data_IF_627243937005
#
_entry.id   IF_627243937005
#
_cell.length_a   1.000
_cell.length_b   1.000
_cell.length_c   1.000
_cell.angle_alpha   90.00
_cell.angle_beta   90.00
_cell.angle_gamma   90.00
#
_symmetry.space_group_name_H-M   'P 1'
#
loop_
_entity.id
_entity.type
_entity.pdbx_description
1 polymer ?
#
# COMPACT_ATOMS: atom_id res chain seq x y z
N UNK A 1 3.60 -3.97 -1.27
CA UNK A 1 4.25 -3.27 -2.46
C UNK A 1 3.27 -1.44 -3.17
N UNK A 2 4.31 -0.21 -2.89
CA UNK A 2 4.03 0.21 -4.57
C UNK A 2 4.85 0.40 -5.30
N UNK A 3 4.57 0.66 -6.42
CA UNK A 3 5.16 0.85 -7.79
C UNK A 3 4.78 1.98 -8.57
N UNK A 4 6.12 2.43 -8.57
CA UNK A 4 5.75 4.00 -9.02
C UNK A 4 7.04 4.26 -10.53
N UNK A 5 6.88 5.04 -11.02
CA UNK A 5 7.70 5.83 -11.86
C UNK A 5 7.76 6.64 -13.30
N UNK A 6 7.83 6.56 -14.01
CA UNK A 6 7.76 7.82 -15.05
C UNK A 6 6.55 7.82 -15.78
N UNK A 7 5.94 8.74 -16.42
CA UNK A 7 4.61 8.57 -16.89
C UNK A 7 5.07 8.44 -18.71
N UNK A 8 6.25 9.06 -18.94
CA UNK A 8 6.41 8.47 -20.43
C UNK A 8 7.28 7.38 -20.31
N UNK A 9 7.02 5.97 -19.94
CA UNK A 9 7.85 4.98 -19.23
C UNK A 9 8.50 4.13 -20.75
N UNK A 10 9.23 3.80 -20.84
CA UNK A 10 9.82 2.86 -21.99
C UNK A 10 8.88 1.46 -22.31
N UNK A 11 9.06 0.57 -23.45
CA UNK A 11 8.58 -0.27 -23.52
C UNK A 11 9.22 -1.46 -22.35
N UNK A 12 10.51 -1.47 -22.25
CA UNK A 12 11.42 -2.06 -21.03
C UNK A 12 10.57 -2.20 -19.60
N UNK A 13 10.67 -1.15 -18.93
CA UNK A 13 10.21 -0.40 -17.89
C UNK A 13 8.28 -0.35 -17.41
N UNK A 14 7.57 -0.32 -18.97
CA UNK A 14 6.40 -1.42 -18.47
C UNK A 14 6.27 -2.44 -18.70
N UNK A 15 7.21 -2.89 -19.58
CA UNK A 15 7.23 -4.71 -19.21
C UNK A 15 7.65 -5.34 -17.92
N UNK A 16 8.74 -4.80 -17.29
CA UNK A 16 9.13 -5.20 -16.08
C UNK A 16 8.26 -4.41 -15.18
N UNK A 17 8.13 -3.33 -14.99
CA UNK A 17 6.50 -2.96 -13.92
C UNK A 17 5.50 -4.29 -14.23
N UNK A 18 5.09 -4.70 -15.03
CA UNK A 18 3.68 -5.69 -15.15
C UNK A 18 4.44 -7.01 -14.80
N UNK A 19 5.43 -7.63 -15.14
CA UNK A 19 6.16 -8.53 -14.91
C UNK A 19 6.21 -8.61 -13.42
N UNK A 20 7.07 -7.52 -12.75
CA UNK A 20 7.60 -7.82 -11.15
C UNK A 20 6.08 -7.75 -10.57
N UNK A 21 5.07 -6.83 -10.92
CA UNK A 21 3.68 -6.84 -10.12
C UNK A 21 3.34 -8.44 -10.31
N UNK A 22 2.71 -8.90 -11.39
CA UNK A 22 2.17 -10.30 -11.85
C UNK A 22 2.81 -11.20 -10.98
N UNK A 23 4.21 -11.42 -10.57
CA UNK A 23 4.78 -12.45 -9.65
C UNK A 23 4.53 -12.07 -8.75
N UNK A 24 4.41 -10.34 -8.02
CA UNK A 24 4.48 -10.52 -6.94
C UNK A 24 3.15 -10.50 -5.88
N UNK A 25 2.34 -10.64 -6.82
CA UNK A 25 0.94 -10.10 -6.72
C UNK A 25 0.48 -11.91 -6.70
N UNK A 26 0.98 -12.88 -7.39
CA UNK A 26 0.73 -14.35 -7.24
C UNK A 26 1.20 -14.88 -6.12
N UNK A 27 2.20 -14.07 -5.52
CA UNK A 27 2.87 -14.40 -4.03
C UNK A 27 1.89 -14.01 -2.79
N UNK A 28 0.75 -13.37 -3.53
CA UNK A 28 -0.06 -12.78 -2.27
C UNK A 28 0.61 -11.38 -1.48
N UNK A 29 1.38 -10.58 -2.85
CA UNK A 29 1.93 -8.91 -1.84
C UNK A 29 0.81 -8.05 -2.82
N UNK A 30 0.21 -7.52 -2.56
CA UNK A 30 -0.92 -6.84 -2.77
C UNK A 30 -0.36 -5.25 -3.24
N UNK A 31 -0.45 -4.92 -5.03
CA UNK A 31 0.10 -3.59 -5.20
C UNK A 31 -0.48 -2.20 -5.17
N UNK A 32 -0.07 -1.24 -4.85
CA UNK A 32 -0.69 -0.12 -5.02
C UNK A 32 0.16 0.63 -5.53
N UNK A 33 -0.30 1.65 -6.38
CA UNK A 33 0.11 2.86 -7.31
C UNK A 33 -1.40 3.51 -7.65
N UNK A 34 -0.22 4.95 -8.23
CA UNK A 34 -1.41 5.85 -8.83
C UNK A 34 -2.15 6.33 -9.70
N UNK A 35 -2.36 5.16 -10.65
CA UNK A 35 -2.94 5.76 -11.88
C UNK A 35 -2.42 5.90 -12.44
N UNK A 36 -1.02 6.67 -12.94
CA UNK A 36 -0.83 7.73 -13.78
C UNK A 36 -0.53 6.86 -14.72
N UNK A 37 -0.02 7.27 -16.57
CA UNK A 37 0.69 6.33 -17.38
C UNK A 37 1.95 6.18 -17.02
N UNK A 38 1.91 5.17 -17.90
CA UNK A 38 3.98 4.43 -18.13
C UNK A 38 3.49 3.68 -16.73
N UNK A 39 4.26 3.61 -15.62
CA UNK A 39 4.96 2.49 -15.11
C UNK A 39 3.48 2.04 -14.04
N UNK A 40 2.91 3.16 -13.23
CA UNK A 40 1.69 2.63 -12.43
C UNK A 40 0.23 2.12 -13.29
N UNK A 41 0.84 2.54 -14.34
CA UNK A 41 -0.77 1.69 -15.44
C UNK A 41 -0.20 0.39 -15.62
N UNK A 42 1.09 -0.20 -15.85
CA UNK A 42 2.08 -1.43 -16.20
C UNK A 42 1.95 -1.81 -15.07
N UNK A 43 2.02 -1.45 -13.97
CA UNK A 43 2.16 -2.12 -12.46
C UNK A 43 0.68 -2.73 -12.22
N UNK A 44 -0.60 -1.53 -12.13
CA UNK A 44 -1.79 -1.78 -11.84
C UNK A 44 -2.28 -3.28 -12.83
N UNK A 45 -2.22 -3.11 -13.85
CA UNK A 45 -2.19 -4.14 -15.32
C UNK A 45 -1.35 -5.53 -14.98
N UNK A 46 -0.06 -5.55 -14.79
CA UNK A 46 0.27 -6.47 -14.08
C UNK A 46 -0.01 -7.89 -12.87
N UNK A 47 -0.34 -7.01 -11.91
CA UNK A 47 -0.93 -7.17 -10.21
C UNK A 47 -2.51 -8.13 -10.98
N UNK A 48 -2.86 -7.59 -11.78
CA UNK A 48 -4.71 -7.96 -12.48
C UNK A 48 -4.65 -9.70 -13.09
N UNK A 49 -3.21 -9.62 -13.87
CA UNK A 49 -3.15 -10.84 -14.74
C UNK A 49 -2.57 -11.83 -13.48
N UNK A 50 -2.05 -11.54 -12.27
CA UNK A 50 -2.20 -12.23 -11.56
C UNK A 50 -3.15 -13.63 -11.35
N UNK A 51 -2.66 -15.16 -11.15
CA UNK A 51 -3.89 -15.97 -11.26
C UNK A 51 -4.56 -15.96 -10.13
N UNK A 52 -3.93 -15.68 -9.07
CA UNK A 52 -4.73 -15.51 -7.48
C UNK A 52 -5.38 -14.16 -7.24
N UNK A 53 -6.81 -13.69 -8.05
CA UNK A 53 -7.37 -12.51 -8.21
C UNK A 53 -8.08 -11.72 -7.27
N UNK A 54 -7.99 -11.87 -5.60
CA UNK A 54 -8.61 -11.81 -4.87
C UNK A 54 -7.42 -10.54 -4.60
N UNK A 55 -7.87 -9.29 -4.44
CA UNK A 55 -7.42 -8.11 -4.24
C UNK A 55 -5.86 -7.43 -4.52
N UNK A 56 -5.72 -8.01 -5.72
CA UNK A 56 -4.51 -7.87 -6.43
C UNK A 56 -4.20 -6.40 -6.23
N UNK A 57 -4.45 -5.27 -6.39
CA UNK A 57 -3.92 -3.69 -6.77
C UNK A 57 -5.13 -3.08 -5.61
N UNK A 58 -4.07 -1.85 -5.60
CA UNK A 58 -5.22 -0.72 -4.94
C UNK A 58 -4.92 0.96 -5.35
N UNK A 59 -5.70 1.24 -6.46
CA UNK A 59 -5.21 2.39 -6.93
C UNK A 59 -5.68 3.72 -6.10
N UNK A 60 -4.59 4.70 -6.36
CA UNK A 60 -4.98 5.48 -5.24
C UNK A 60 -5.18 7.24 -6.22
N UNK A 61 -5.72 7.86 -6.02
CA UNK A 61 -6.91 8.70 -6.90
C UNK A 61 -5.88 10.15 -6.48
N UNK A 62 -5.56 11.25 -7.14
CA UNK A 62 -5.68 12.42 -6.99
C UNK A 62 -6.75 13.26 -7.02
N UNK A 63 -7.94 12.96 -7.64
CA UNK A 63 -9.22 13.28 -8.34
C UNK A 63 -10.05 12.73 -6.75
N UNK A 64 -11.21 13.40 -7.04
CA UNK A 64 -12.44 12.34 -6.51
C UNK A 64 -12.88 11.32 -7.19
N UNK A 65 -13.24 10.26 -5.91
CA UNK A 65 -13.37 9.26 -7.05
C UNK A 65 -14.16 8.74 -7.49
N UNK A 66 -15.25 9.29 -7.80
CA UNK A 66 -15.98 10.12 -9.28
C UNK A 66 -15.08 10.20 -10.59
N UNK A 67 -13.45 10.73 -10.63
CA UNK A 67 -13.35 11.34 -11.70
C UNK A 67 -12.28 10.68 -11.70
N UNK A 68 -12.16 9.71 -12.75
CA UNK A 68 -11.02 8.40 -13.43
C UNK A 68 -9.33 9.79 -14.30
N UNK A 69 -8.33 9.91 -13.67
CA UNK A 69 -7.82 10.70 -14.73
C UNK A 69 -5.99 9.70 -14.15
N UNK A 70 -5.56 9.65 -15.37
CA UNK A 70 -5.89 10.31 -16.92
C UNK A 70 -7.12 9.46 -17.37
N UNK A 71 -8.11 10.15 -18.30
CA UNK A 71 -9.16 10.05 -18.73
C UNK A 71 -8.94 8.00 -19.25
N UNK A 72 -7.86 7.98 -20.19
CA UNK A 72 -7.29 6.42 -21.05
C UNK A 72 -7.91 5.71 -20.18
N UNK A 73 -6.87 5.58 -18.75
CA UNK A 73 -7.29 4.79 -17.82
C UNK A 73 -8.54 4.28 -16.72
N UNK A 74 -9.80 5.35 -17.50
CA UNK A 74 -11.06 5.07 -16.87
C UNK A 74 -11.34 3.44 -16.80
N UNK A 75 -11.47 2.58 -18.20
CA UNK A 75 -11.62 1.42 -17.82
C UNK A 75 -10.50 0.40 -16.76
N UNK A 76 -9.61 0.85 -16.78
CA UNK A 76 -8.68 0.10 -15.49
C UNK A 76 -9.12 0.35 -14.44
N UNK A 77 -9.67 1.58 -13.85
CA UNK A 77 -10.19 2.00 -13.29
C UNK A 77 -11.72 1.34 -12.66
N UNK A 78 -12.27 1.21 -13.55
CA UNK A 78 -13.30 0.34 -13.18
C UNK A 78 -13.25 -1.56 -12.85
N UNK A 79 -12.33 -1.16 -13.92
CA UNK A 79 -11.69 -3.27 -13.63
C UNK A 79 -10.80 -3.13 -12.50
N UNK A 80 -9.95 -2.24 -11.81
CA UNK A 80 -9.33 -2.06 -10.42
C UNK A 80 -10.69 -1.99 -9.27
N UNK A 81 -11.57 -1.04 -9.08
CA UNK A 81 -12.89 -1.17 -9.04
C UNK A 81 -13.76 -2.71 -8.43
N UNK A 82 -13.52 -3.46 -9.29
CA UNK A 82 -14.40 -4.73 -9.61
C UNK A 82 -13.53 -5.66 -8.85
N UNK A 83 -12.13 -5.58 -8.75
CA UNK A 83 -11.28 -6.86 -8.57
C UNK A 83 -10.26 -6.92 -7.39
N UNK A 84 -10.34 -4.92 -7.16
CA UNK A 84 -9.08 -4.63 -5.65
C UNK A 84 -9.42 -4.01 -5.64
N UNK A 85 -9.51 -2.30 -5.08
CA UNK A 85 -9.87 -1.14 -4.35
C UNK A 85 -8.78 0.25 -5.54
N UNK A 86 -9.96 0.94 -5.25
CA UNK A 86 -9.82 2.31 -5.57
C UNK A 86 -10.23 3.16 -4.64
N UNK A 87 -9.44 3.75 -4.00
CA UNK A 87 -9.32 5.46 -2.95
C UNK A 87 -8.73 6.44 -3.58
N UNK A 88 -9.52 7.33 -2.78
CA UNK A 88 -9.64 8.95 -2.89
C UNK A 88 -9.43 9.21 -1.38
N UNK A 89 -9.01 10.45 -1.04
CA UNK A 89 -9.26 11.62 -0.20
C UNK A 89 -9.38 12.53 -0.01
N UNK A 90 -9.63 12.90 -1.61
CA UNK A 90 -10.34 13.73 -2.15
C UNK A 90 -12.07 14.04 -2.07
N UNK A 91 -12.61 14.86 -2.05
CA UNK A 91 -14.34 15.36 -1.71
C UNK A 91 -14.53 14.41 -3.63
N UNK A 92 -15.58 14.65 -3.77
CA UNK A 92 -16.40 14.09 -4.80
C UNK A 92 -16.63 15.08 -5.76
N UNK A 93 -16.15 15.45 -7.05
CA UNK A 93 -16.22 16.31 -8.46
C UNK A 93 -14.79 17.30 -8.20
N UNK A 94 -13.83 16.77 -7.33
CA UNK A 94 -12.39 17.05 -7.14
C UNK A 94 -11.89 16.71 -8.48
N UNK A 95 -11.50 17.80 -8.91
CA UNK A 95 -11.13 17.72 -10.76
C UNK A 95 -9.52 17.50 -10.69
N UNK A 96 -9.00 16.93 -11.76
CA UNK A 96 -6.82 17.01 -11.67
C UNK A 96 -6.28 18.03 -11.11
N UNK A 97 -5.64 18.08 -10.32
CA UNK A 97 -5.16 19.15 -10.01
C UNK A 97 -3.34 18.85 -10.02
N UNK A 98 -2.27 19.35 -10.12
CA UNK A 98 -0.89 19.52 -10.31
C UNK A 98 -0.61 19.34 -8.97
N UNK A 99 -1.18 20.17 -7.66
CA UNK A 99 -0.96 19.99 -6.29
C UNK A 99 -1.62 18.83 -5.93
N UNK A 100 -2.66 17.83 -6.06
CA UNK A 100 -3.10 16.87 -5.95
C UNK A 100 -2.40 15.71 -6.14
N UNK A 101 -1.72 15.54 -7.36
CA UNK A 101 -0.55 14.41 -7.26
C UNK A 101 0.46 14.23 -6.27
N UNK A 102 1.06 15.37 -5.49
CA UNK A 102 2.11 15.02 -4.85
C UNK A 102 1.53 14.78 -3.32
N UNK A 103 0.45 15.45 -3.04
CA UNK A 103 -0.26 14.91 -1.51
C UNK A 103 -0.49 13.61 -1.69
N UNK A 104 -1.54 13.28 -2.63
CA UNK A 104 -2.04 11.83 -2.71
C UNK A 104 -0.46 10.85 -2.77
N UNK A 105 0.41 10.92 -2.93
CA UNK A 105 1.61 9.84 -3.39
C UNK A 105 1.73 9.83 -1.84
N UNK A 106 1.45 10.39 -0.60
CA UNK A 106 1.91 9.47 0.66
C UNK A 106 1.13 8.95 0.91
N UNK A 107 -0.16 8.46 0.50
CA UNK A 107 -0.97 7.34 1.46
C UNK A 107 -0.49 6.12 0.00
N UNK A 108 0.54 6.43 -1.02
CA UNK A 108 0.73 5.58 -1.96
C UNK A 108 1.74 4.52 -1.43
N UNK A 109 2.97 5.70 -1.07
CA UNK A 109 3.77 4.73 0.28
C UNK A 109 3.62 4.71 1.78
N UNK A 110 2.43 5.06 2.24
CA UNK A 110 1.95 4.61 3.45
C UNK A 110 1.45 3.31 3.71
N UNK A 111 0.92 3.20 2.41
CA UNK A 111 -0.59 1.99 2.44
C UNK A 111 0.52 0.78 2.19
N UNK A 112 2.02 0.63 2.04
CA UNK A 112 2.82 -0.42 2.01
C UNK A 112 4.31 -0.50 2.29
N UNK A 113 4.75 -1.77 3.00
CA UNK A 113 6.21 -2.00 3.41
C UNK A 113 7.18 -1.42 2.53
N UNK A 114 7.19 -1.09 1.37
CA UNK A 114 8.00 -0.59 0.39
C UNK A 114 7.84 0.07 -0.86
N UNK A 115 8.84 0.62 -1.76
CA UNK A 115 8.26 1.59 -2.94
C UNK A 115 9.34 1.45 -3.84
N UNK A 116 8.78 0.34 -4.59
CA UNK A 116 9.57 0.34 -6.58
C UNK A 116 8.89 1.68 -7.31
N UNK A 117 10.78 2.27 -7.44
CA UNK A 117 11.01 3.21 -8.34
C UNK A 117 11.64 2.47 -10.04
N UNK A 118 10.82 1.89 -11.21
CA UNK A 118 11.10 1.49 -12.12
C UNK A 118 11.74 2.68 -13.12
N UNK A 119 11.45 3.38 -13.72
CA UNK A 119 12.38 4.81 -14.43
C UNK A 119 11.64 5.96 -13.41
N UNK A 120 12.70 6.64 -13.83
CA UNK A 120 12.34 8.35 -13.12
C UNK A 120 13.89 8.81 -13.85
N UNK A 121 13.26 9.74 -14.50
CA UNK A 121 13.97 11.90 -14.28
C UNK A 121 14.15 11.99 -13.25
N UNK A 122 15.66 12.81 -12.78
CA UNK A 122 15.97 13.93 -11.82
C UNK A 122 14.51 14.46 -10.81
N UNK A 123 14.04 14.61 -11.61
CA UNK A 123 12.67 15.81 -11.20
C UNK A 123 11.55 14.92 -11.78
N UNK A 124 11.64 13.80 -11.57
CA UNK A 124 10.08 12.92 -11.41
C UNK A 124 9.31 13.02 -10.21
N UNK A 125 8.17 12.81 -10.49
CA UNK A 125 7.27 13.12 -8.98
C UNK A 125 7.43 11.95 -8.21
N UNK A 126 7.74 10.53 -8.94
CA UNK A 126 7.45 9.19 -8.25
C UNK A 126 9.12 8.79 -6.90
N UNK A 127 9.88 10.42 -7.24
CA UNK A 127 11.07 10.52 -6.67
C UNK A 127 10.63 11.05 -5.49
N UNK A 128 9.68 11.99 -5.33
CA UNK A 128 8.62 12.36 -4.13
C UNK A 128 8.42 11.21 -3.42
N UNK A 129 7.61 10.62 -3.63
CA UNK A 129 7.27 8.72 -3.60
C UNK A 129 8.08 8.22 -2.89
N UNK A 130 9.31 8.05 -3.24
CA UNK A 130 10.27 7.99 -2.93
C UNK A 130 10.67 7.63 -1.49
N UNK A 131 10.93 9.08 -1.48
CA UNK A 131 11.27 10.35 -0.32
C UNK A 131 9.92 10.37 0.57
N UNK A 132 8.94 10.14 0.42
CA UNK A 132 7.67 10.02 1.16
C UNK A 132 8.14 8.32 1.78
N UNK A 133 8.20 7.85 1.42
CA UNK A 133 8.44 6.09 1.85
C UNK A 133 9.55 6.13 2.55
N UNK A 134 10.58 6.46 2.27
CA UNK A 134 11.55 6.49 3.41
C UNK A 134 11.79 7.93 4.66
N UNK A 135 10.77 8.87 4.53
CA UNK A 135 10.20 9.64 5.91
C UNK A 135 9.34 8.22 6.80
N UNK A 136 8.68 7.86 6.15
CA UNK A 136 7.72 6.87 6.49
C UNK A 136 8.02 5.64 7.45
N UNK A 137 9.99 5.55 7.21
CA UNK A 137 9.98 4.25 7.77
C UNK A 137 9.95 2.66 7.01
N UNK A 138 9.73 3.07 5.47
CA UNK A 138 8.93 2.27 4.39
C UNK A 138 11.01 1.89 3.68
N UNK A 139 10.76 0.52 3.13
CA UNK A 139 12.33 0.42 2.59
C UNK A 139 12.18 0.91 0.90
N UNK A 140 13.06 1.32 0.27
CA UNK A 140 12.62 2.11 -1.06
C UNK A 140 13.74 1.04 -2.41
N UNK A 141 12.88 0.53 -3.12
CA UNK A 141 14.02 0.05 -4.25
C UNK A 141 13.53 0.49 -5.32
N UNK A 142 14.81 -0.05 -6.42
CA UNK A 142 14.71 1.00 -7.37
C UNK A 142 15.55 -0.16 -8.06
N UNK A 143 15.08 0.24 -9.76
CA UNK A 143 15.47 -1.06 -10.80
C UNK A 143 16.67 0.01 -11.57
N UNK A 144 17.92 -0.68 -11.89
CA UNK A 144 18.78 -0.26 -12.09
C UNK A 144 18.80 -0.24 -13.36
N UNK A 145 19.30 0.55 -14.32
CA UNK A 145 19.43 1.22 -15.53
C UNK A 145 20.51 2.04 -16.38
N UNK A 146 20.39 2.19 -17.78
CA UNK A 146 21.78 2.64 -18.32
C UNK A 146 22.26 3.95 -17.68
N UNK A 147 23.39 4.73 -17.73
CA UNK A 147 24.00 5.59 -16.96
C UNK A 147 23.74 7.05 -17.90
N UNK A 148 23.30 6.64 -19.15
CA UNK A 148 23.46 7.66 -20.03
C UNK A 148 21.81 7.88 -20.45
N UNK A 149 20.92 7.28 -20.38
CA UNK A 149 19.14 7.24 -20.12
C UNK A 149 18.38 8.60 -18.86
N UNK A 150 18.33 9.12 -19.13
CA UNK A 150 17.91 10.23 -18.59
C UNK A 150 16.60 9.37 -17.38
N UNK A 151 15.55 8.52 -17.96
CA UNK A 151 14.91 7.87 -17.39
C UNK A 151 15.39 6.91 -15.86
N UNK A 152 16.77 6.58 -16.77
CA UNK A 152 17.32 5.60 -15.30
C UNK A 152 18.31 6.13 -13.97
N UNK A 153 18.36 7.81 -14.70
CA UNK A 153 19.15 8.54 -13.58
C UNK A 153 18.58 8.73 -12.04
N UNK A 154 17.12 8.86 -12.17
CA UNK A 154 16.37 9.05 -10.51
C UNK A 154 16.35 7.54 -10.04
N UNK A 155 16.48 6.39 -10.49
CA UNK A 155 16.47 5.16 -9.65
C UNK A 155 17.98 4.52 -9.69
N UNK A 156 19.05 4.87 -10.80
CA UNK A 156 20.45 5.31 -10.20
C UNK A 156 20.72 5.94 -9.23
N UNK A 157 20.06 6.92 -9.25
CA UNK A 157 20.55 8.06 -7.82
C UNK A 157 20.37 7.27 -6.62
N UNK A 158 18.74 6.41 -6.39
CA UNK A 158 18.66 6.25 -5.08
C UNK A 158 19.46 5.04 -4.74
N UNK A 159 19.76 4.24 -6.05
CA UNK A 159 20.85 3.15 -5.20
C UNK A 159 21.67 3.83 -4.81
N UNK A 160 22.49 4.85 -5.20
CA UNK A 160 23.60 5.39 -4.79
C UNK A 160 23.70 5.87 -3.37
N UNK A 161 22.23 6.22 -3.28
CA UNK A 161 21.58 6.57 -1.54
C UNK A 161 21.48 5.71 -1.05
N UNK A 162 21.36 4.70 -1.40
CA UNK A 162 21.12 3.41 -0.39
C UNK A 162 19.51 2.36 -0.56
N UNK A 163 18.98 2.72 -1.47
CA UNK A 163 17.97 2.42 -1.90
C UNK A 163 18.35 0.58 -2.70
N UNK A 164 17.81 -0.07 -2.22
CA UNK A 164 18.05 -1.71 -2.77
C UNK A 164 17.45 -1.67 -4.48
N UNK A 165 18.74 -2.46 -4.70
CA UNK A 165 18.86 -2.51 -6.52
C UNK A 165 17.97 -4.09 -6.29
N UNK A 166 17.12 -3.34 -7.64
CA UNK A 166 16.21 -4.57 -7.71
C UNK A 166 16.32 -5.09 -9.51
N UNK A 167 16.56 -6.12 -9.74
CA UNK A 167 16.28 -7.02 -11.46
C UNK A 167 15.24 -7.63 -11.46
N UNK A 168 14.38 -8.66 -9.93
CA UNK A 168 13.25 -9.07 -10.01
C UNK A 168 12.36 -8.95 -8.93
N UNK A 169 11.35 -9.49 -9.31
CA UNK A 169 10.77 -9.70 -8.04
C UNK A 169 11.68 -10.40 -6.89
N UNK A 170 12.01 -11.87 -7.01
CA UNK A 170 12.74 -12.13 -5.67
C UNK A 170 13.66 -10.90 -5.16
N UNK A 171 14.32 -10.21 -5.84
CA UNK A 171 14.83 -9.23 -4.73
C UNK A 171 13.99 -8.69 -4.06
N UNK A 172 12.93 -7.94 -4.17
CA UNK A 172 11.79 -7.97 -3.20
C UNK A 172 11.58 -8.46 -1.93
N UNK A 173 11.45 -9.63 -2.53
CA UNK A 173 10.55 -10.76 -1.61
C UNK A 173 11.81 -11.37 -0.81
N UNK A 174 13.17 -11.31 -0.84
CA UNK A 174 13.93 -11.58 0.43
C UNK A 174 14.10 -10.38 1.33
N UNK A 175 13.92 -9.02 0.84
CA UNK A 175 14.51 -7.95 1.92
C UNK A 175 12.79 -8.03 2.37
N UNK A 176 11.61 -8.08 2.13
CA UNK A 176 10.46 -7.73 2.85
C UNK A 176 10.15 -9.05 3.79
N UNK A 177 10.66 -10.39 3.60
CA UNK A 177 10.23 -11.45 4.23
C UNK A 177 11.21 -11.37 5.00
N UNK A 178 12.54 -10.84 5.08
CA UNK A 178 13.54 -10.97 6.00
C UNK A 178 13.00 -9.74 7.52
N UNK A 179 12.45 -8.06 6.82
CA UNK A 179 11.46 -7.53 7.35
C UNK A 179 10.41 -7.96 8.30
N UNK A 180 9.42 -9.22 7.77
CA UNK A 180 8.43 -9.62 8.75
C UNK A 180 9.18 -10.56 9.32
N UNK A 181 10.77 -11.41 9.38
CA UNK A 181 10.99 -11.86 10.69
C UNK A 181 10.99 -10.82 11.94
N UNK A 182 11.81 -9.75 11.46
CA UNK A 182 12.20 -8.58 12.58
C UNK A 182 10.38 -8.25 13.38
N UNK A 183 10.01 -8.06 12.27
CA UNK A 183 8.47 -7.60 12.78
C UNK A 183 7.46 -8.39 13.95
N UNK A 184 8.02 -9.73 13.53
CA UNK A 184 7.44 -10.54 14.62
C UNK A 184 7.56 -10.18 16.30
N UNK A 185 6.67 -9.70 16.76
CA UNK A 185 6.94 -9.64 18.34
C UNK A 185 7.31 -10.60 18.76
N UNK A 186 8.71 -10.54 19.37
CA UNK A 186 8.91 -11.42 20.67
C UNK A 186 8.22 -11.54 21.56
N UNK A 187 7.12 -13.25 21.35
CA UNK A 187 6.23 -13.15 22.72
C UNK A 187 6.72 -12.56 23.96
N UNK A 188 6.33 -11.84 24.97
CA UNK A 188 6.56 -11.69 25.68
C UNK A 188 7.26 -13.04 26.78
N UNK A 189 7.98 -12.80 26.85
CA UNK A 189 8.95 -13.71 28.30
C UNK A 189 7.23 -13.93 29.32
N UNK A 190 6.73 -14.69 29.35
CA UNK A 190 5.92 -15.33 30.44
C UNK A 190 6.78 -14.47 31.40
N UNK A 191 5.75 -12.91 32.19
CA UNK A 191 6.77 -12.54 33.12
C UNK A 191 6.51 -13.58 34.50
N UNK A 192 7.34 -14.14 34.89
CA UNK A 192 7.29 -14.83 36.11
C UNK A 192 6.74 -13.92 37.12
N UNK A 193 5.80 -13.93 37.22
CA UNK A 193 4.87 -14.01 38.50
C UNK A 193 5.79 -14.09 39.73
N UNK A 194 6.14 -13.32 40.35
CA UNK A 194 6.69 -13.61 41.50
C UNK A 194 5.96 -14.38 42.09
N UNK A 195 6.45 -15.69 42.94
CA UNK A 195 5.73 -16.73 44.31
C UNK A 195 5.22 -15.97 45.28
N UNK A 196 5.14 -14.73 45.54
CA UNK A 196 4.93 -13.99 46.99
C UNK A 196 3.43 -13.05 46.67
N UNK A 197 1.94 -13.88 45.97
CA UNK A 197 1.18 -13.75 47.06
C UNK A 197 0.56 -14.59 47.82
N UNK A 198 0.61 -13.49 48.83
CA UNK A 198 0.28 -14.02 50.52
C UNK A 198 -1.68 -14.34 50.07
N UNK A 199 -2.03 -15.35 50.67
CA UNK A 199 -3.65 -15.63 50.17
C UNK A 199 -4.63 -14.83 50.92
N UNK A 200 -5.28 -13.64 50.75
CA UNK A 200 -6.45 -13.10 51.47
C UNK A 200 -7.33 -13.96 51.67
N UNK A 201 -7.97 -14.33 52.77
CA UNK A 201 -8.49 -14.56 53.58
C UNK A 201 -9.96 -14.25 52.71
N UNK A 202 -10.96 -15.13 52.65
CA UNK A 202 -12.25 -14.77 52.20
C UNK A 202 -12.96 -14.36 53.01
N UNK A 203 -13.71 -13.36 53.21
CA UNK A 203 -15.15 -13.19 53.97
C UNK A 203 -16.11 -12.04 52.94
N UNK A 204 -16.85 -12.92 52.14
CA UNK A 204 -18.00 -12.32 51.78
C UNK A 204 -19.27 -10.62 51.52
N UNK A 205 -19.45 -10.97 50.91
CA UNK A 205 -20.85 -10.41 50.55
C UNK A 205 -21.01 -10.64 48.87
N UNK A 206 -22.10 -11.39 48.57
CA UNK A 206 -22.71 -11.25 47.30
C UNK A 206 -23.81 -9.79 47.14
N UNK A 207 -23.58 -9.17 45.93
CA UNK A 207 -24.26 -7.72 45.40
C UNK A 207 -24.52 -8.40 44.50
N UNK A 208 -25.97 -8.68 43.89
CA UNK A 208 -26.35 -8.90 42.27
C UNK A 208 -25.84 -7.76 41.49
N UNK A 209 -25.12 -7.96 40.49
CA UNK A 209 -24.96 -7.48 39.26
C UNK A 209 -26.00 -7.82 37.95
N UNK A 210 -26.96 -7.29 37.60
CA UNK A 210 -27.63 -8.24 36.27
C UNK A 210 -26.27 -8.18 34.99
N UNK A 211 -26.43 -9.53 34.72
CA UNK A 211 -25.64 -9.91 33.63
C UNK A 211 -26.20 -9.13 32.12
N UNK A 212 -26.18 -7.99 31.84
CA UNK A 212 -26.33 -7.44 30.58
C UNK A 212 -25.00 -8.09 29.98
N UNK A 213 -24.98 -8.98 28.65
CA UNK A 213 -24.33 -9.63 27.80
C UNK A 213 -23.94 -8.53 26.59
N UNK A 214 -22.70 -8.15 26.64
CA UNK A 214 -22.54 -7.07 25.70
C UNK A 214 -22.55 -7.74 23.91
N UNK A 215 -23.23 -7.13 23.00
CA UNK A 215 -23.26 -7.66 21.99
C UNK A 215 -22.06 -7.34 21.44
N UNK A 216 -21.55 -8.37 20.45
CA UNK A 216 -19.85 -8.56 19.69
C UNK A 216 -20.02 -6.93 18.94
N UNK A 217 -19.19 -6.06 19.43
CA UNK A 217 -19.17 -4.85 18.68
C UNK A 217 -18.59 -4.97 17.13
N UNK A 218 -17.99 -6.02 16.69
CA UNK A 218 -17.16 -6.49 15.71
C UNK A 218 -18.24 -6.75 14.49
N UNK A 219 -19.30 -7.24 14.65
CA UNK A 219 -20.41 -8.07 13.98
C UNK A 219 -21.51 -6.64 13.72
N UNK A 220 -21.39 -6.07 14.39
CA UNK A 220 -22.52 -4.66 14.25
C UNK A 220 -21.39 -4.01 13.22
N UNK A 221 -20.37 -3.77 13.45
CA UNK A 221 -19.64 -2.86 11.73
C UNK A 221 -19.78 -3.45 10.63
N UNK A 222 -19.79 -4.33 10.97
CA UNK A 222 -20.06 -5.50 9.08
C UNK A 222 -20.87 -4.97 9.04
N UNK A 223 -21.94 -4.81 9.73
CA UNK A 223 -23.33 -5.05 9.45
C UNK A 223 -23.72 -3.68 8.71
N UNK A 224 -23.09 -2.67 8.69
CA UNK A 224 -23.27 -1.02 8.59
C UNK A 224 -22.65 -0.49 7.03
N UNK A 225 -21.92 -2.23 6.49
CA UNK A 225 -20.75 -1.78 5.53
C UNK A 225 -21.77 -2.26 4.50
N UNK A 226 -22.84 -1.21 3.50
CA UNK A 226 -23.40 -1.27 2.67
C UNK A 226 -22.41 -1.15 1.35
N UNK A 227 -22.86 -1.82 -0.09
CA UNK A 227 -22.13 -1.46 -1.32
C UNK A 227 -22.09 -0.18 -1.49
N UNK A 228 -22.35 0.83 -1.12
CA UNK A 228 -23.05 2.36 -1.26
C UNK A 228 -22.13 3.12 -0.63
N UNK A 229 -21.18 2.70 0.52
CA UNK A 229 -20.31 3.25 1.14
C UNK A 229 -20.67 4.30 2.52
N UNK A 230 -19.98 4.30 3.53
CA UNK A 230 -20.85 4.79 4.54
C UNK A 230 -19.78 5.88 5.19
N UNK A 231 -20.04 7.15 5.68
CA UNK A 231 -19.04 8.43 5.86
C UNK A 231 -18.57 7.33 7.78
N UNK A 232 -17.77 7.99 7.51
CA UNK A 232 -16.78 7.63 8.75
C UNK A 232 -17.30 8.10 10.20
N UNK A 233 -17.89 9.13 10.27
CA UNK A 233 -18.69 10.15 11.22
C UNK A 233 -19.76 9.00 11.56
N UNK A 234 -20.60 8.75 10.71
CA UNK A 234 -21.72 7.39 10.87
C UNK A 234 -21.29 5.92 11.47
N UNK A 235 -20.15 5.68 11.90
CA UNK A 235 -19.58 5.06 12.45
C UNK A 235 -19.22 4.97 14.05
N UNK A 236 -19.21 6.17 14.13
CA UNK A 236 -18.54 7.11 15.95
C UNK A 236 -19.66 7.16 16.31
N UNK A 237 -20.56 7.07 16.49
CA UNK A 237 -22.44 7.36 16.93
C UNK A 237 -22.53 6.13 17.49
#
# INVERSE_FOLDING_TARGET
>A
LSIVGARNASLNGRKLASQISCELTSQGIMIVSGMARGIDTAAHKGAMFALNRSGSTVAVLGTGIDIAYPAENQKLCEQIAGQGAVISEFPLGTEPSAGNFPRRNRIVSALTDGTLVVEASLHSGSLITARLALEQGRDVFAVPGFPTDERSAGPNKLIKDGAFLVENAEDILNVLSADARRKIPRTPRPVQTDLFVKPLDKESKTADIPDTASPDRETDILSLLTPAGVYVDELIR
#
